data_IF_495101835063
#
_entry.id   IF_495101835063
#
_cell.length_a   1.000
_cell.length_b   1.000
_cell.length_c   1.000
_cell.angle_alpha   90.00
_cell.angle_beta   90.00
_cell.angle_gamma   90.00
#
_symmetry.space_group_name_H-M   'P 1'
#
loop_
_entity.id
_entity.type
_entity.pdbx_description
1 polymer ?
#
# COMPACT_ATOMS: atom_id res chain seq x y z
N UNK A 1 6.25 18.88 -16.82
CA UNK A 1 4.97 19.00 -16.63
C UNK A 1 5.02 18.24 -16.05
N UNK A 2 3.37 17.67 -14.89
CA UNK A 2 3.59 17.20 -13.71
C UNK A 2 1.88 16.51 -14.08
N UNK A 3 1.98 15.24 -13.65
CA UNK A 3 0.76 14.15 -14.08
C UNK A 3 0.71 13.61 -12.31
N UNK A 4 -1.25 13.74 -12.39
CA UNK A 4 -1.22 12.74 -10.87
C UNK A 4 -2.36 11.96 -11.56
N UNK A 5 -2.26 10.68 -10.99
CA UNK A 5 -2.53 9.04 -11.14
C UNK A 5 -3.18 8.36 -10.18
N UNK A 6 -4.37 7.90 -10.14
CA UNK A 6 -4.85 6.65 -9.14
C UNK A 6 -3.80 5.67 -8.86
N UNK A 7 -3.69 5.46 -7.48
CA UNK A 7 -3.12 3.70 -7.40
C UNK A 7 -3.79 2.66 -7.87
N UNK A 8 -3.26 1.41 -8.41
CA UNK A 8 -3.73 0.20 -8.26
C UNK A 8 -3.96 -0.61 -7.04
N UNK A 9 -4.76 -1.53 -7.15
CA UNK A 9 -5.04 -2.50 -6.48
C UNK A 9 -4.43 -3.47 -6.21
N UNK A 10 -4.04 -3.80 -6.98
CA UNK A 10 -3.36 -4.96 -7.58
C UNK A 10 -1.47 -4.88 -7.81
N UNK A 11 -1.12 -5.40 -7.11
CA UNK A 11 0.21 -5.31 -6.71
C UNK A 11 1.27 -6.21 -7.36
N UNK A 12 2.46 -6.46 -8.47
CA UNK A 12 3.17 -7.40 -8.86
C UNK A 12 4.97 -7.03 -8.45
N UNK A 13 5.48 -7.83 -7.61
CA UNK A 13 6.19 -8.86 -7.12
C UNK A 13 7.23 -9.39 -7.48
N UNK A 14 6.39 -10.28 -8.98
CA UNK A 14 7.16 -11.45 -9.35
C UNK A 14 7.77 -10.76 -10.43
N UNK A 15 7.48 -9.73 -11.41
CA UNK A 15 8.18 -9.07 -12.57
C UNK A 15 9.47 -8.24 -12.35
N UNK A 16 10.66 -8.62 -13.07
CA UNK A 16 11.86 -8.48 -13.16
C UNK A 16 11.64 -6.87 -13.21
N UNK A 17 12.27 -6.06 -12.30
CA UNK A 17 11.93 -4.56 -12.20
C UNK A 17 13.22 -4.18 -13.30
N UNK A 18 12.31 -3.46 -14.48
CA UNK A 18 12.86 -2.67 -15.76
C UNK A 18 14.18 -1.44 -15.14
N UNK A 19 14.13 -1.33 -13.88
CA UNK A 19 15.22 -0.28 -13.38
C UNK A 19 15.64 -0.54 -11.70
N UNK A 20 16.82 -0.58 -11.35
CA UNK A 20 17.12 -0.63 -9.82
C UNK A 20 17.49 0.87 -9.24
N UNK A 21 16.97 1.44 -9.69
CA UNK A 21 16.80 3.30 -9.19
C UNK A 21 15.89 3.40 -8.66
N UNK A 22 15.75 3.49 -6.95
CA UNK A 22 14.70 3.77 -6.17
C UNK A 22 14.92 4.95 -5.50
N UNK A 23 14.02 5.27 -4.47
CA UNK A 23 14.15 6.30 -3.93
C UNK A 23 13.04 5.90 -2.59
N UNK A 24 13.36 6.66 -1.31
CA UNK A 24 12.43 6.78 0.31
C UNK A 24 11.10 6.88 -0.23
N UNK A 25 10.35 6.99 0.51
CA UNK A 25 8.89 7.64 0.46
C UNK A 25 8.80 9.08 1.58
N UNK A 26 8.60 9.84 0.84
CA UNK A 26 8.76 10.85 1.80
C UNK A 26 8.28 11.18 3.28
N UNK A 27 6.85 10.48 3.36
CA UNK A 27 5.84 10.29 4.49
C UNK A 27 5.96 9.29 4.78
N UNK A 28 6.98 8.50 4.89
CA UNK A 28 7.37 7.11 5.40
C UNK A 28 6.81 6.82 7.05
N UNK A 29 6.55 8.27 7.74
CA UNK A 29 6.42 7.99 9.33
C UNK A 29 4.76 7.79 9.74
N UNK A 30 3.87 9.01 8.64
CA UNK A 30 2.59 8.75 8.04
C UNK A 30 1.87 7.43 7.81
N UNK A 31 2.80 7.00 6.89
CA UNK A 31 2.65 5.74 5.96
C UNK A 31 2.42 4.38 7.85
N UNK A 32 3.37 4.19 8.30
CA UNK A 32 3.84 3.58 9.13
C UNK A 32 2.81 3.81 10.69
N UNK A 33 2.00 5.05 10.65
CA UNK A 33 1.04 5.65 12.23
C UNK A 33 -0.08 4.43 11.62
N UNK A 34 -0.48 4.87 9.99
CA UNK A 34 -1.59 4.52 9.73
C UNK A 34 -1.49 2.56 9.46
N UNK A 35 -0.19 2.19 9.29
CA UNK A 35 -0.31 0.84 9.22
C UNK A 35 -0.35 0.37 10.47
N UNK A 36 0.61 0.81 11.28
CA UNK A 36 0.25 0.02 12.85
C UNK A 36 -1.03 0.23 13.59
N UNK A 37 -1.92 1.45 12.83
CA UNK A 37 -3.17 1.30 13.77
C UNK A 37 -3.71 0.43 13.18
N UNK A 38 -4.10 -0.27 11.58
CA UNK A 38 -4.87 -1.25 10.85
C UNK A 38 -3.92 -2.51 11.46
N UNK A 39 -2.85 -2.99 12.58
CA UNK A 39 -2.02 -4.06 12.77
C UNK A 39 -3.30 -4.78 13.30
N UNK A 40 -4.24 -3.28 14.39
CA UNK A 40 -4.79 -3.87 15.61
C UNK A 40 -6.22 -4.41 15.06
N UNK A 41 -6.26 -4.54 13.60
CA UNK A 41 -8.06 -5.46 13.15
C UNK A 41 -7.56 -6.74 13.05
N UNK A 42 -8.58 -7.79 13.23
CA UNK A 42 -8.84 -8.39 12.63
C UNK A 42 -9.39 -8.98 11.37
N UNK A 43 -8.96 -10.06 10.78
CA UNK A 43 -8.71 -10.35 9.49
C UNK A 43 -10.37 -10.22 9.19
N UNK A 44 -11.78 -10.64 9.92
CA UNK A 44 -12.74 -10.22 9.13
C UNK A 44 -13.16 -8.56 9.61
N UNK A 45 -12.48 -8.17 10.71
CA UNK A 45 -12.68 -6.16 10.88
C UNK A 45 -12.19 -5.79 9.66
N UNK A 46 -11.27 -6.51 8.77
CA UNK A 46 -10.29 -5.38 8.03
C UNK A 46 -11.07 -6.03 6.40
N UNK A 47 -11.73 -7.21 6.58
CA UNK A 47 -12.50 -8.04 5.00
C UNK A 47 -13.94 -6.91 5.39
N UNK A 48 -14.68 -6.92 6.33
CA UNK A 48 -15.50 -5.86 6.54
C UNK A 48 -15.21 -4.32 6.31
N UNK A 49 -13.75 -3.81 6.59
CA UNK A 49 -13.68 -2.28 6.14
C UNK A 49 -13.73 -1.94 4.90
N UNK A 50 -13.05 -3.17 4.38
CA UNK A 50 -12.41 -3.08 3.18
C UNK A 50 -13.05 -3.42 1.77
N UNK A 51 -14.12 -4.49 2.36
CA UNK A 51 -15.15 -5.02 1.08
C UNK A 51 -14.18 -5.73 0.47
N UNK A 52 -13.27 -6.70 1.13
CA UNK A 52 -12.25 -7.90 0.31
C UNK A 52 -12.74 -9.29 1.06
N UNK A 53 -12.19 -10.57 0.36
CA UNK A 53 -12.70 -11.85 1.27
C UNK A 53 -11.89 -11.69 2.27
N UNK A 54 -11.99 -12.63 3.03
CA UNK A 54 -11.48 -13.09 4.61
C UNK A 54 -10.55 -14.16 4.15
#
# INVERSE_FOLDING_TARGET
VLAVLSPAKTLDFDAVAQSQKSSEPRFAMQANELATHLESFSPADLSDLMGVSA
#
